data_IF_959531734966
#
_entry.id   IF_959531734966
#
_cell.length_a   1.000
_cell.length_b   1.000
_cell.length_c   1.000
_cell.angle_alpha   90.00
_cell.angle_beta   90.00
_cell.angle_gamma   90.00
#
_symmetry.space_group_name_H-M   'P 1'
#
loop_
_entity.id
_entity.type
_entity.pdbx_description
1 polymer ?
#
# COMPACT_ATOMS: atom_id res chain seq x y z
N UNK A 1 -10.76 22.51 -23.02
CA UNK A 1 -10.16 20.87 -22.83
C UNK A 1 -8.73 21.45 -22.16
N UNK A 2 -8.62 21.49 -20.89
CA UNK A 2 -7.74 21.11 -19.92
C UNK A 2 -8.38 20.08 -19.23
N UNK A 3 -7.47 19.03 -19.00
CA UNK A 3 -7.61 18.03 -17.75
C UNK A 3 -6.66 18.15 -16.87
N UNK A 4 -7.36 19.17 -16.02
CA UNK A 4 -6.61 19.19 -14.77
C UNK A 4 -6.03 18.04 -14.29
N UNK A 5 -5.12 17.41 -14.31
CA UNK A 5 -4.56 16.20 -13.47
C UNK A 5 -3.95 16.46 -12.35
N UNK A 6 -4.25 16.59 -11.12
CA UNK A 6 -3.72 16.87 -9.39
C UNK A 6 -3.00 16.08 -9.27
N UNK A 7 -2.06 15.64 -9.23
CA UNK A 7 -1.02 15.36 -8.92
C UNK A 7 0.21 16.05 -7.90
N UNK A 8 -0.18 16.36 -6.50
CA UNK A 8 0.24 17.12 -5.39
C UNK A 8 1.88 16.14 -5.05
N UNK A 9 2.64 16.15 -5.69
CA UNK A 9 4.32 15.80 -5.54
C UNK A 9 4.93 17.01 -4.96
N UNK A 10 5.22 17.30 -3.92
CA UNK A 10 5.40 18.10 -3.35
C UNK A 10 6.74 17.68 -3.78
N UNK A 11 7.77 18.50 -4.63
CA UNK A 11 9.15 18.04 -4.92
C UNK A 11 9.97 19.23 -4.55
N UNK A 12 10.29 18.47 -2.94
CA UNK A 12 11.86 19.80 -2.73
C UNK A 12 13.12 19.78 -3.30
N UNK A 13 13.51 20.41 -4.70
CA UNK A 13 14.72 20.54 -5.10
C UNK A 13 15.19 21.73 -4.48
N UNK A 14 16.43 21.65 -3.29
CA UNK A 14 16.67 22.54 -2.48
C UNK A 14 18.10 23.36 -3.72
N UNK A 15 18.53 24.06 -4.07
CA UNK A 15 19.50 24.36 -4.94
C UNK A 15 20.19 25.22 -4.02
N UNK A 16 21.36 24.46 -4.07
CA UNK A 16 22.94 24.88 -3.23
C UNK A 16 23.60 24.54 -4.63
N UNK A 17 24.37 25.68 -5.03
CA UNK A 17 25.59 25.37 -6.18
C UNK A 17 26.92 24.81 -5.04
N UNK A 18 27.00 23.76 -5.47
CA UNK A 18 28.66 23.43 -5.55
C UNK A 18 29.23 22.06 -5.99
N UNK A 19 30.33 22.23 -6.60
CA UNK A 19 30.43 21.51 -7.57
C UNK A 19 30.29 20.34 -7.03
N UNK A 20 30.30 19.06 -7.60
CA UNK A 20 30.57 17.03 -8.01
C UNK A 20 30.55 16.76 -9.40
N UNK A 21 31.21 16.34 -9.91
CA UNK A 21 31.70 15.69 -10.99
C UNK A 21 30.52 14.74 -11.62
N UNK A 22 29.85 14.60 -12.91
CA UNK A 22 29.10 14.21 -13.75
C UNK A 22 29.41 12.97 -14.08
N UNK A 23 28.72 11.63 -13.61
CA UNK A 23 28.94 10.64 -14.49
C UNK A 23 27.96 10.38 -14.88
N UNK A 24 27.66 10.13 -16.48
CA UNK A 24 26.84 10.28 -17.33
C UNK A 24 26.44 8.47 -17.43
N UNK A 25 25.70 8.32 -16.64
CA UNK A 25 24.93 6.72 -17.40
C UNK A 25 23.79 7.33 -18.23
N UNK A 26 24.22 6.45 -19.41
CA UNK A 26 23.73 6.61 -20.84
C UNK A 26 22.63 5.23 -20.63
N UNK A 27 21.15 5.90 -20.36
CA UNK A 27 19.74 4.74 -20.68
C UNK A 27 19.94 5.00 -22.26
N UNK A 28 20.06 3.68 -22.91
CA UNK A 28 19.78 3.70 -24.22
C UNK A 28 18.27 3.09 -24.17
N UNK A 29 17.55 4.38 -24.83
CA UNK A 29 16.22 3.65 -25.28
C UNK A 29 16.36 2.74 -26.39
N UNK A 30 15.65 1.90 -25.66
CA UNK A 30 14.67 0.51 -26.61
C UNK A 30 13.52 0.90 -26.92
N UNK A 31 13.35 1.38 -27.98
CA UNK A 31 12.09 1.29 -28.89
C UNK A 31 11.09 0.16 -29.14
N UNK A 32 10.45 -0.02 -28.17
CA UNK A 32 8.95 -0.70 -28.13
C UNK A 32 8.25 -0.15 -29.02
N UNK A 33 7.92 0.45 -29.76
CA UNK A 33 6.61 0.84 -30.52
C UNK A 33 5.58 -0.04 -30.93
N UNK A 34 4.54 0.22 -30.25
CA UNK A 34 2.80 -0.29 -30.89
C UNK A 34 2.65 -1.26 -29.34
N UNK A 35 2.40 -1.12 -28.50
CA UNK A 35 1.03 -1.61 -27.46
C UNK A 35 0.37 -1.01 -26.69
N UNK A 36 0.54 0.20 -26.53
CA UNK A 36 -0.03 1.42 -25.00
C UNK A 36 -0.82 1.79 -25.44
N UNK A 37 -1.84 1.99 -26.82
CA UNK A 37 -2.80 3.11 -27.11
C UNK A 37 -4.13 2.45 -26.51
N UNK A 38 -4.54 1.54 -26.04
CA UNK A 38 -6.04 1.31 -26.47
C UNK A 38 -6.58 1.02 -24.65
N UNK A 39 -5.46 1.36 -23.64
CA UNK A 39 -6.38 1.05 -22.05
C UNK A 39 -6.60 2.72 -21.24
N UNK A 40 -6.11 3.43 -22.12
CA UNK A 40 -6.79 4.44 -21.00
C UNK A 40 -8.48 5.07 -21.27
N UNK A 41 -9.43 4.32 -20.92
CA UNK A 41 -10.59 4.35 -21.07
C UNK A 41 -10.76 4.74 -19.61
N UNK A 42 -10.84 5.88 -18.95
CA UNK A 42 -11.53 6.07 -17.63
C UNK A 42 -12.58 5.64 -17.37
N UNK A 43 -12.54 4.56 -16.50
CA UNK A 43 -14.30 4.07 -16.19
C UNK A 43 -14.63 5.23 -15.44
N UNK A 44 -15.58 5.89 -15.94
CA UNK A 44 -16.81 6.58 -15.16
C UNK A 44 -17.20 6.08 -14.38
N UNK A 45 -16.82 5.43 -12.93
CA UNK A 45 -17.89 4.64 -12.03
C UNK A 45 -18.71 5.68 -11.46
N UNK A 46 -19.78 5.23 -10.92
CA UNK A 46 -21.19 5.51 -10.57
C UNK A 46 -20.59 6.63 -9.30
N UNK A 47 -20.75 7.92 -8.94
CA UNK A 47 -20.89 8.54 -8.19
C UNK A 47 -21.76 8.27 -6.80
N UNK A 48 -22.86 7.48 -7.12
CA UNK A 48 -24.32 7.21 -6.12
C UNK A 48 -24.57 6.88 -5.26
N UNK A 49 -22.79 5.78 -4.80
CA UNK A 49 -22.96 4.81 -3.41
C UNK A 49 -21.45 5.10 -3.05
N UNK A 50 -21.42 4.95 -1.44
CA UNK A 50 -20.22 5.01 -0.94
C UNK A 50 -19.74 3.55 -1.03
N UNK A 51 -18.72 3.18 -1.92
CA UNK A 51 -18.16 1.74 -2.36
C UNK A 51 -17.84 0.92 -0.87
N UNK A 52 -17.28 0.07 -1.21
CA UNK A 52 -16.48 -0.52 0.04
C UNK A 52 -15.40 0.51 0.85
N UNK A 53 -15.97 0.02 2.42
CA UNK A 53 -15.03 0.84 3.13
C UNK A 53 -14.41 -0.25 3.49
N UNK A 54 -12.76 0.83 4.21
CA UNK A 54 -12.15 0.07 5.57
C UNK A 54 -13.01 0.34 6.64
N UNK A 55 -13.60 -0.63 6.97
CA UNK A 55 -13.91 -0.81 8.14
C UNK A 55 -13.40 -0.09 9.42
N UNK A 56 -13.78 1.45 9.81
CA UNK A 56 -13.51 1.81 10.68
C UNK A 56 -14.06 1.59 11.84
N UNK A 57 -13.64 0.28 12.53
CA UNK A 57 -13.83 0.63 13.79
C UNK A 57 -13.47 0.71 15.19
N UNK A 58 -13.92 1.94 15.50
CA UNK A 58 -13.61 2.63 16.55
C UNK A 58 -12.19 2.84 16.94
N UNK A 59 -11.28 4.33 16.68
CA UNK A 59 -9.84 4.48 16.55
C UNK A 59 -9.49 3.89 17.27
N UNK A 60 -9.09 2.28 16.74
CA UNK A 60 -8.25 1.34 16.86
C UNK A 60 -7.35 1.64 18.21
N UNK A 61 -7.71 1.00 18.70
CA UNK A 61 -7.44 1.65 20.68
C UNK A 61 -5.98 1.68 20.38
N UNK A 62 -5.64 3.14 20.72
CA UNK A 62 -4.41 3.71 21.14
C UNK A 62 -2.81 2.93 19.87
N UNK A 63 -3.25 2.73 18.92
CA UNK A 63 -2.42 2.16 18.26
C UNK A 63 -1.56 2.86 17.61
N UNK A 64 0.28 3.02 18.23
CA UNK A 64 1.18 4.25 18.13
C UNK A 64 1.79 3.65 16.80
N UNK A 65 0.96 2.98 15.47
CA UNK A 65 1.36 2.81 14.36
C UNK A 65 0.14 2.17 13.89
N UNK A 66 -0.49 3.00 12.68
CA UNK A 66 -1.26 2.77 12.05
C UNK A 66 -0.52 1.93 10.52
N UNK A 67 -0.30 0.91 10.37
CA UNK A 67 0.20 0.50 9.23
C UNK A 67 -0.83 -0.66 8.43
N UNK A 68 -1.40 -0.87 8.86
CA UNK A 68 -2.27 -2.44 8.65
C UNK A 68 -3.90 -1.57 8.47
N UNK A 69 -4.21 -1.64 7.04
CA UNK A 69 -5.83 -1.47 7.27
C UNK A 69 -6.40 -2.69 7.19
N UNK A 70 -7.44 -3.31 7.27
CA UNK A 70 -7.98 -5.00 7.04
C UNK A 70 -9.82 -3.76 6.91
N UNK A 71 -10.05 -5.25 5.86
CA UNK A 71 -12.08 -5.04 5.66
C UNK A 71 -12.15 -6.64 5.16
N UNK A 72 -13.15 -7.30 5.30
CA UNK A 72 -13.91 -8.13 4.98
C UNK A 72 -14.75 -7.98 3.80
N UNK A 73 -14.85 -6.94 3.33
CA UNK A 73 -16.05 -6.14 2.67
C UNK A 73 -15.95 -7.00 1.36
N UNK A 74 -14.31 -7.76 0.76
CA UNK A 74 -14.38 -8.27 -0.53
C UNK A 74 -14.80 -9.86 0.15
N UNK A 75 -15.28 -10.43 0.99
CA UNK A 75 -15.57 -11.89 0.78
C UNK A 75 -16.40 -12.28 -0.40
N UNK A 76 -17.45 -11.33 -0.69
CA UNK A 76 -18.41 -11.67 -2.00
C UNK A 76 -17.70 -12.52 -3.06
N UNK A 77 -16.76 -11.27 -3.56
CA UNK A 77 -16.27 -12.10 -4.69
C UNK A 77 -14.86 -12.74 -4.79
N UNK A 78 -14.15 -12.51 -3.34
CA UNK A 78 -13.22 -13.68 -2.87
C UNK A 78 -14.14 -15.10 -2.76
N UNK A 79 -15.26 -15.26 -2.41
CA UNK A 79 -15.89 -16.50 -2.62
C UNK A 79 -15.72 -17.17 -3.99
N UNK A 80 -16.39 -16.17 -4.92
CA UNK A 80 -16.66 -16.94 -6.55
C UNK A 80 -15.11 -16.89 -7.03
N UNK A 81 -14.01 -15.94 -6.89
CA UNK A 81 -12.54 -16.54 -7.16
C UNK A 81 -12.12 -17.43 -6.11
N UNK A 82 -12.01 -17.96 -5.33
CA UNK A 82 -12.20 -19.17 -4.66
C UNK A 82 -12.84 -20.45 -5.28
N UNK A 83 -14.10 -19.95 -5.67
CA UNK A 83 -14.43 -21.30 -6.08
C UNK A 83 -13.97 -21.47 -7.48
N UNK A 84 -13.85 -20.28 -8.27
CA UNK A 84 -12.85 -20.88 -9.66
C UNK A 84 -11.81 -21.80 -9.70
N UNK A 85 -10.96 -21.17 -8.54
CA UNK A 85 -9.43 -21.50 -8.10
C UNK A 85 -9.71 -22.55 -7.72
N UNK A 86 -10.43 -23.11 -6.43
CA UNK A 86 -10.85 -24.72 -5.94
C UNK A 86 -11.09 -25.73 -7.63
N UNK A 87 -12.25 -25.14 -8.43
CA UNK A 87 -12.63 -25.84 -9.46
C UNK A 87 -11.66 -26.58 -10.37
N UNK A 88 -10.78 -24.93 -10.85
CA UNK A 88 -9.51 -25.60 -11.54
C UNK A 88 -8.36 -26.76 -11.03
N UNK A 89 -8.23 -26.80 -10.17
CA UNK A 89 -7.40 -27.68 -8.94
C UNK A 89 -8.16 -29.01 -8.88
N UNK A 90 -9.52 -29.32 -9.07
CA UNK A 90 -10.12 -30.29 -8.87
C UNK A 90 -9.74 -31.71 -9.65
N UNK A 91 -9.68 -31.41 -10.72
CA UNK A 91 -8.73 -32.72 -11.43
C UNK A 91 -7.85 -32.48 -11.87
N UNK A 92 -6.56 -32.95 -11.16
CA UNK A 92 -5.02 -32.52 -11.30
C UNK A 92 -4.70 -33.42 -12.83
N UNK A 93 -6.12 -33.66 -13.17
CA UNK A 93 -5.66 -35.13 -14.81
C UNK A 93 -5.88 -34.28 -15.83
N UNK A 94 -6.41 -32.99 -15.54
CA UNK A 94 -7.89 -32.53 -16.68
C UNK A 94 -6.68 -31.81 -17.86
N UNK A 95 -6.69 -32.00 -18.96
CA UNK A 95 -6.00 -31.51 -20.10
C UNK A 95 -6.71 -30.18 -20.19
N UNK A 96 -5.91 -28.58 -19.92
CA UNK A 96 -6.53 -27.58 -20.69
C UNK A 96 -5.40 -26.90 -20.67
N UNK A 97 -5.26 -26.01 -21.67
CA UNK A 97 -4.20 -24.80 -22.36
C UNK A 97 -3.46 -24.45 -21.03
N UNK A 98 -3.92 -24.56 -20.16
CA UNK A 98 -3.21 -22.75 -18.79
C UNK A 98 -2.62 -24.30 -17.46
N UNK A 99 -2.31 -25.61 -17.71
CA UNK A 99 -2.21 -26.37 -17.05
C UNK A 99 -0.58 -26.08 -16.28
N UNK A 100 0.28 -25.76 -18.06
CA UNK A 100 1.50 -25.96 -17.67
C UNK A 100 1.98 -24.10 -16.99
N UNK A 101 1.05 -23.20 -16.80
CA UNK A 101 1.07 -21.95 -16.23
C UNK A 101 1.38 -21.66 -15.12
N UNK A 102 0.51 -22.66 -14.48
CA UNK A 102 1.02 -22.47 -13.01
C UNK A 102 0.86 -23.92 -12.51
N UNK A 103 1.41 -25.32 -13.13
CA UNK A 103 1.41 -26.37 -12.61
C UNK A 103 1.80 -26.36 -10.97
N UNK A 104 1.07 -26.53 -10.27
CA UNK A 104 2.04 -27.03 -8.63
C UNK A 104 2.77 -28.34 -8.85
N UNK A 105 2.32 -29.56 -9.50
CA UNK A 105 2.81 -31.00 -9.76
C UNK A 105 3.54 -30.67 -10.17
N UNK A 106 4.23 -30.01 -10.86
CA UNK A 106 5.22 -30.19 -11.95
C UNK A 106 6.51 -28.65 -12.18
N UNK A 107 5.96 -27.67 -11.74
CA UNK A 107 7.13 -26.24 -11.38
C UNK A 107 7.86 -26.70 -9.81
N UNK A 108 9.39 -27.05 -10.17
CA UNK A 108 9.56 -26.76 -8.89
C UNK A 108 10.35 -25.29 -8.70
N UNK A 109 10.39 -25.61 -7.19
CA UNK A 109 10.50 -23.85 -6.65
C UNK A 109 12.28 -23.68 -7.18
N UNK A 110 12.47 -22.75 -8.08
CA UNK A 110 13.45 -22.37 -8.76
C UNK A 110 13.30 -22.36 -10.15
N UNK A 111 12.58 -22.96 -10.59
CA UNK A 111 12.20 -22.64 -12.13
C UNK A 111 12.31 -21.86 -12.86
N UNK A 112 11.36 -20.91 -12.25
CA UNK A 112 11.16 -19.44 -12.78
C UNK A 112 12.89 -18.44 -12.49
N UNK A 113 13.53 -18.12 -13.68
CA UNK A 113 14.54 -17.28 -13.73
C UNK A 113 14.46 -16.36 -12.59
N UNK A 114 15.75 -16.32 -11.81
CA UNK A 114 15.73 -15.25 -11.29
C UNK A 114 15.98 -14.15 -12.01
N UNK A 115 14.55 -13.27 -11.63
CA UNK A 115 14.27 -11.89 -11.94
C UNK A 115 15.52 -11.35 -10.95
N UNK A 116 16.71 -11.44 -11.87
CA UNK A 116 17.94 -10.49 -10.79
C UNK A 116 17.02 -8.78 -10.96
N UNK A 117 16.39 -8.73 -10.11
CA UNK A 117 15.84 -7.29 -9.47
C UNK A 117 17.33 -7.15 -8.43
N UNK A 118 18.01 -6.15 -9.35
CA UNK A 118 19.10 -5.49 -8.54
C UNK A 118 18.83 -5.31 -7.58
N UNK A 119 19.36 -5.58 -6.11
CA UNK A 119 19.26 -5.01 -4.88
C UNK A 119 20.48 -4.26 -5.12
N UNK A 120 20.04 -2.78 -5.14
CA UNK A 120 20.59 -2.07 -4.84
C UNK A 120 21.86 -2.10 -3.58
N UNK A 121 22.67 -3.39 -3.20
CA UNK A 121 23.28 -3.27 -1.63
C UNK A 121 23.92 -2.12 -1.60
N UNK A 122 23.71 -1.53 -0.75
CA UNK A 122 24.52 0.07 -0.10
C UNK A 122 25.80 -0.51 -0.21
N UNK A 123 26.96 0.43 -0.88
CA UNK A 123 28.29 0.56 -0.54
C UNK A 123 28.68 0.28 0.44
N UNK A 124 28.12 0.49 1.91
CA UNK A 124 28.56 0.55 3.01
C UNK A 124 29.36 -1.06 3.81
N UNK A 125 30.48 -1.02 2.80
CA UNK A 125 31.48 -1.68 3.27
C UNK A 125 31.94 -1.44 5.32
N UNK A 126 30.56 -1.21 5.62
CA UNK A 126 31.03 -1.33 7.16
C UNK A 126 30.71 -2.60 7.18
N UNK A 127 31.94 -3.06 8.64
CA UNK A 127 31.94 -4.73 9.49
C UNK A 127 31.11 -5.64 9.36
N UNK A 128 30.51 -6.25 8.01
CA UNK A 128 30.26 -7.35 8.13
C UNK A 128 31.34 -8.11 8.94
N UNK A 129 30.35 -9.13 9.47
CA UNK A 129 31.39 -10.27 10.50
C UNK A 129 30.97 -11.33 9.19
N UNK A 130 32.49 -12.23 9.40
CA UNK A 130 33.12 -13.04 8.84
C UNK A 130 31.24 -13.94 8.60
N UNK A 131 31.23 -14.37 7.02
CA UNK A 131 30.09 -15.54 6.92
C UNK A 131 28.78 -14.47 6.65
N UNK A 132 28.67 -13.54 7.19
CA UNK A 132 27.41 -12.68 7.34
C UNK A 132 26.64 -12.32 5.68
N UNK A 133 27.65 -12.27 4.42
CA UNK A 133 27.43 -12.17 3.20
C UNK A 133 27.34 -13.21 2.72
N UNK A 134 27.82 -14.03 3.06
CA UNK A 134 27.34 -15.57 2.57
C UNK A 134 26.35 -16.50 2.94
N UNK A 135 25.86 -15.88 4.16
CA UNK A 135 24.67 -16.46 4.86
C UNK A 135 23.35 -15.99 4.05
N UNK A 136 23.84 -14.08 3.75
CA UNK A 136 22.40 -13.31 3.30
C UNK A 136 22.09 -13.77 1.60
N UNK A 137 23.12 -14.06 1.02
CA UNK A 137 23.55 -14.32 -0.32
C UNK A 137 22.68 -15.66 -0.23
N UNK A 138 22.78 -16.71 0.43
CA UNK A 138 22.25 -18.05 0.58
C UNK A 138 20.26 -18.20 1.21
N UNK A 139 19.92 -17.33 1.37
CA UNK A 139 18.58 -17.11 2.18
C UNK A 139 17.71 -16.82 0.55
N UNK A 140 16.84 -18.15 0.85
CA UNK A 140 15.73 -18.10 -0.47
C UNK A 140 14.77 -16.75 -0.47
N UNK A 141 14.37 -15.90 -0.89
CA UNK A 141 13.81 -14.58 -0.88
C UNK A 141 12.16 -15.34 -0.85
N UNK A 142 12.10 -15.95 -2.33
CA UNK A 142 10.48 -16.33 -2.15
C UNK A 142 10.43 -18.20 -2.18
N UNK A 143 9.76 -18.94 -1.75
CA UNK A 143 9.19 -19.99 -2.13
C UNK A 143 8.17 -20.45 -2.97
N UNK A 144 7.11 -19.64 -2.67
CA UNK A 144 5.90 -19.53 -3.44
C UNK A 144 5.74 -19.91 -4.62
N UNK A 145 4.24 -19.75 -5.54
CA UNK A 145 4.46 -19.60 -6.43
C UNK A 145 3.18 -18.99 -7.08
N UNK A 146 3.61 -17.80 -8.24
CA UNK A 146 2.45 -16.94 -8.20
C UNK A 146 2.72 -16.77 -10.36
N UNK A 147 1.57 -16.29 -11.07
CA UNK A 147 0.92 -16.13 -11.86
C UNK A 147 0.16 -14.80 -11.59
N UNK A 148 0.05 -13.52 -12.91
CA UNK A 148 -0.58 -12.51 -12.74
C UNK A 148 -1.85 -13.32 -12.76
N UNK A 149 -2.80 -12.53 -12.07
CA UNK A 149 -4.17 -12.77 -12.04
C UNK A 149 -5.30 -12.65 -13.48
N UNK A 150 -4.99 -11.98 -14.31
CA UNK A 150 -5.47 -11.67 -15.17
C UNK A 150 -5.43 -12.94 -16.51
N UNK A 151 -4.07 -13.95 -16.18
CA UNK A 151 -3.77 -14.67 -16.85
C UNK A 151 -4.82 -16.21 -16.39
N UNK A 152 -5.15 -16.17 -15.17
CA UNK A 152 -5.60 -17.03 -14.11
C UNK A 152 -7.58 -17.59 -13.80
N UNK A 153 -7.65 -16.47 -13.76
CA UNK A 153 -9.04 -16.16 -14.33
C UNK A 153 -9.74 -15.62 -15.18
N UNK A 154 -11.18 -15.74 -15.35
CA UNK A 154 -11.64 -15.44 -16.56
C UNK A 154 -11.82 -13.90 -16.65
N UNK A 155 -11.89 -13.23 -18.16
CA UNK A 155 -12.37 -11.89 -18.44
C UNK A 155 -13.17 -10.87 -17.21
N UNK A 156 -14.19 -11.88 -16.93
CA UNK A 156 -15.45 -11.15 -15.87
C UNK A 156 -14.96 -11.47 -14.40
N UNK A 157 -14.15 -12.20 -13.84
CA UNK A 157 -13.75 -12.35 -12.57
C UNK A 157 -12.70 -11.26 -12.39
N UNK A 158 -12.00 -11.06 -13.45
CA UNK A 158 -10.79 -10.40 -13.36
C UNK A 158 -11.38 -8.64 -13.28
N UNK A 159 -12.38 -8.61 -14.36
CA UNK A 159 -12.44 -7.40 -14.52
C UNK A 159 -13.42 -6.60 -13.22
N UNK A 160 -14.46 -8.10 -12.41
CA UNK A 160 -14.97 -7.68 -11.10
C UNK A 160 -13.69 -7.69 -9.66
N UNK A 161 -13.03 -8.35 -9.90
CA UNK A 161 -11.51 -7.82 -9.07
C UNK A 161 -11.10 -6.45 -8.63
N UNK A 162 -11.10 -6.43 -10.23
CA UNK A 162 -10.37 -4.95 -10.41
C UNK A 162 -11.10 -3.82 -9.83
N UNK A 163 -12.48 -3.99 -10.33
CA UNK A 163 -13.28 -3.08 -10.05
C UNK A 163 -13.60 -2.56 -8.47
N UNK A 164 -13.61 -3.79 -8.01
CA UNK A 164 -14.13 -4.21 -6.22
C UNK A 164 -12.87 -3.44 -5.41
N UNK A 165 -11.24 -4.18 -5.84
CA UNK A 165 -10.04 -3.36 -5.37
C UNK A 165 -10.20 -1.76 -5.60
N UNK A 166 -10.50 -1.35 -7.06
CA UNK A 166 -10.58 0.16 -7.15
C UNK A 166 -11.16 1.21 -6.27
N UNK A 167 -13.01 0.17 -6.12
CA UNK A 167 -13.62 1.10 -5.06
C UNK A 167 -13.30 1.16 -3.53
N UNK A 168 -12.38 -0.32 -3.24
CA UNK A 168 -11.53 -0.11 -2.09
C UNK A 168 -10.70 1.20 -1.65
N UNK A 169 -9.66 1.30 -3.05
CA UNK A 169 -8.98 1.67 -3.08
C UNK A 169 -9.32 3.52 -2.79
N UNK A 170 -10.29 3.85 -3.78
CA UNK A 170 -10.79 5.25 -3.91
C UNK A 170 -11.53 5.61 -2.51
N UNK A 171 -11.73 4.75 -1.22
CA UNK A 171 -12.05 5.02 0.15
C UNK A 171 -10.43 5.44 0.89
N UNK A 172 -9.36 5.62 0.41
CA UNK A 172 -8.04 6.47 0.83
C UNK A 172 -7.96 6.80 -0.45
N UNK A 173 -8.45 7.49 -1.78
CA UNK A 173 -7.63 8.36 -2.44
C UNK A 173 -6.66 8.08 -3.24
N UNK A 174 -6.62 6.35 -3.51
CA UNK A 174 -6.29 5.98 -4.84
C UNK A 174 -7.35 5.05 -5.71
N UNK A 175 -7.21 5.65 -7.22
CA UNK A 175 -8.03 5.40 -8.24
C UNK A 175 -7.51 4.45 -9.04
N UNK A 176 -6.27 3.66 -9.18
CA UNK A 176 -5.79 2.68 -9.84
C UNK A 176 -5.39 1.60 -8.90
N UNK A 177 -5.08 0.02 -9.55
CA UNK A 177 -3.77 -0.48 -9.02
C UNK A 177 -3.00 -1.33 -10.18
N UNK A 178 -2.08 -1.63 -9.77
CA UNK A 178 -1.39 -2.80 -10.37
C UNK A 178 -1.78 -3.64 -10.88
N UNK A 179 -1.69 -4.47 -11.68
CA UNK A 179 -1.69 -5.43 -12.67
C UNK A 179 -1.75 -6.92 -11.53
N UNK A 180 -2.65 -7.25 -10.73
CA UNK A 180 -2.44 -8.33 -9.15
C UNK A 180 -2.14 -9.42 -10.15
N UNK A 181 -1.03 -10.15 -8.49
CA UNK A 181 -0.68 -11.30 -8.82
C UNK A 181 -1.76 -11.99 -7.98
N UNK A 182 -1.90 -13.03 -8.19
CA UNK A 182 -2.03 -14.54 -7.12
C UNK A 182 -1.15 -15.37 -6.88
N UNK A 183 -0.75 -15.69 -5.56
CA UNK A 183 0.26 -16.03 -5.01
C UNK A 183 -0.60 -17.67 -4.28
N UNK A 184 0.32 -18.66 -4.58
CA UNK A 184 -0.21 -20.19 -3.79
C UNK A 184 1.19 -20.53 -3.30
N UNK A 185 0.85 -20.51 -1.78
CA UNK A 185 2.04 -21.02 -0.21
C UNK A 185 1.40 -22.45 -0.19
N UNK A 186 2.06 -23.56 -0.88
CA UNK A 186 1.91 -24.89 -0.12
C UNK A 186 3.02 -25.17 0.84
N UNK A 187 3.05 -26.30 1.13
CA UNK A 187 3.87 -27.03 2.61
C UNK A 187 5.09 -26.70 2.48
N UNK A 188 5.72 -26.04 3.06
CA UNK A 188 6.97 -25.57 3.46
C UNK A 188 7.02 -24.14 2.69
N UNK A 189 6.11 -23.55 1.86
CA UNK A 189 6.61 -22.14 1.43
C UNK A 189 6.46 -21.02 2.15
N UNK A 190 7.11 -20.31 1.66
CA UNK A 190 7.58 -18.96 2.86
C UNK A 190 7.97 -17.61 1.68
N UNK A 191 8.02 -16.78 2.57
CA UNK A 191 8.42 -15.46 2.01
C UNK A 191 9.07 -14.50 3.10
N UNK A 192 10.39 -14.33 2.46
CA UNK A 192 11.37 -13.65 3.19
C UNK A 192 11.04 -11.92 3.77
N UNK A 193 11.59 -11.97 4.85
CA UNK A 193 11.38 -10.21 4.70
C UNK A 193 11.83 -9.07 3.62
N UNK A 194 11.07 -8.46 2.99
CA UNK A 194 11.79 -7.65 2.16
C UNK A 194 10.41 -6.30 1.91
N UNK A 195 10.60 -5.54 1.38
CA UNK A 195 10.12 -4.23 1.25
C UNK A 195 9.06 -4.02 -0.33
N UNK A 196 8.23 -2.99 -0.37
CA UNK A 196 7.71 -3.02 -2.22
C UNK A 196 8.25 -1.53 -2.43
N UNK A 197 8.94 -0.82 -1.61
CA UNK A 197 9.17 0.62 -1.64
C UNK A 197 8.92 1.50 -2.74
N UNK A 198 9.00 0.90 -3.86
CA UNK A 198 9.48 1.84 -5.61
C UNK A 198 7.45 1.25 -6.05
N UNK A 199 6.72 0.81 -5.59
CA UNK A 199 5.76 0.19 -6.12
C UNK A 199 4.08 0.90 -6.18
N UNK A 200 3.94 1.89 -4.75
CA UNK A 200 2.87 2.94 -5.52
C UNK A 200 2.59 3.30 -3.58
N UNK A 201 1.72 3.92 -3.44
CA UNK A 201 1.55 4.69 -1.80
C UNK A 201 1.05 3.32 -0.97
N UNK A 202 0.57 2.73 -1.58
CA UNK A 202 -0.22 1.55 -0.25
C UNK A 202 -0.17 -0.03 -1.10
N UNK A 203 0.27 -1.22 -0.76
CA UNK A 203 0.31 -2.06 -0.74
C UNK A 203 -0.90 -3.05 -0.14
N UNK A 204 -1.36 -4.21 -1.11
CA UNK A 204 -2.61 -4.69 -0.49
C UNK A 204 -2.39 -6.39 -0.31
N UNK A 205 -3.47 -7.34 0.17
CA UNK A 205 -3.17 -8.67 0.63
C UNK A 205 -4.83 -8.95 0.33
N UNK A 206 -5.40 -9.61 -0.46
CA UNK A 206 -6.56 -10.37 -0.53
C UNK A 206 -6.49 -11.49 -0.03
N UNK A 207 -6.90 -12.35 0.80
CA UNK A 207 -7.01 -13.28 1.14
C UNK A 207 -7.96 -14.42 0.22
N UNK A 208 -7.70 -15.41 -0.22
CA UNK A 208 -8.55 -16.58 -1.32
C UNK A 208 -8.50 -17.84 0.18
N UNK A 209 -7.64 -18.05 1.28
CA UNK A 209 -7.48 -19.03 1.91
C UNK A 209 -8.97 -19.36 3.40
N UNK A 210 -9.19 -20.52 3.30
CA UNK A 210 -10.46 -21.60 4.03
C UNK A 210 -9.38 -21.17 5.40
N UNK A 211 -10.43 -21.15 6.36
CA UNK A 211 -10.01 -21.66 7.59
C UNK A 211 -9.58 -23.27 7.71
N UNK A 212 -8.77 -23.58 8.59
CA UNK A 212 -8.45 -24.79 8.70
C UNK A 212 -7.55 -25.58 7.44
N UNK A 213 -7.11 -24.95 6.61
CA UNK A 213 -6.63 -25.72 5.26
C UNK A 213 -5.24 -25.86 5.75
N UNK A 214 -4.60 -25.45 6.56
CA UNK A 214 -3.24 -24.72 6.90
C UNK A 214 -3.04 -24.21 8.56
N UNK A 215 -1.30 -24.88 8.31
CA UNK A 215 -1.36 -23.49 9.79
C UNK A 215 0.04 -22.92 9.25
N UNK A 216 0.13 -21.78 10.13
CA UNK A 216 1.25 -20.76 9.60
C UNK A 216 0.84 -19.68 8.73
N UNK A 217 1.70 -19.39 7.81
CA UNK A 217 1.19 -18.57 7.02
C UNK A 217 1.10 -17.24 6.62
N UNK A 218 1.06 -16.87 7.70
CA UNK A 218 1.10 -15.80 8.60
C UNK A 218 1.47 -14.76 7.88
N UNK A 219 0.75 -13.04 7.14
CA UNK A 219 1.55 -12.18 7.22
C UNK A 219 2.18 -11.33 8.11
N UNK A 220 3.39 -11.51 8.13
CA UNK A 220 4.32 -10.97 9.10
C UNK A 220 4.81 -9.80 9.04
N UNK A 221 4.98 -8.86 9.77
CA UNK A 221 5.40 -7.50 9.55
C UNK A 221 6.07 -6.64 10.80
N UNK A 222 6.91 -5.62 10.21
CA UNK A 222 8.02 -5.66 11.79
C UNK A 222 7.45 -4.13 12.42
N UNK A 223 7.41 -4.15 13.15
CA UNK A 223 7.02 -3.49 14.00
C UNK A 223 7.19 -1.79 14.57
N UNK A 224 6.90 -0.74 13.97
CA UNK A 224 7.85 0.63 14.34
C UNK A 224 8.61 0.69 15.07
N UNK A 225 7.91 0.44 16.73
CA UNK A 225 8.55 0.37 17.98
C UNK A 225 9.72 -0.87 18.40
N UNK A 226 10.32 -1.57 17.31
CA UNK A 226 11.38 -2.60 17.24
C UNK A 226 12.38 -1.46 18.17
N UNK A 227 13.11 -0.29 17.68
CA UNK A 227 13.83 0.54 18.01
C UNK A 227 13.78 0.60 19.58
N UNK A 228 12.39 0.58 20.07
CA UNK A 228 12.44 1.29 21.41
C UNK A 228 12.12 -0.32 22.39
N UNK A 229 12.38 -1.22 21.65
CA UNK A 229 12.34 -2.78 22.32
C UNK A 229 13.16 -2.78 23.27
N UNK A 230 14.04 -2.23 23.89
CA UNK A 230 15.28 -2.41 25.16
C UNK A 230 14.33 -1.38 26.04
N UNK A 231 13.87 -0.15 25.85
CA UNK A 231 13.09 1.26 26.92
C UNK A 231 12.04 0.15 27.37
N UNK A 232 11.00 -0.85 27.04
CA UNK A 232 10.26 -1.35 27.51
C UNK A 232 10.21 -2.77 28.02
N UNK A 233 11.67 -3.44 27.98
CA UNK A 233 11.83 -4.86 28.15
C UNK A 233 11.51 -5.27 29.33
N UNK A 234 10.78 -6.41 29.28
CA UNK A 234 10.75 -7.18 30.45
C UNK A 234 11.57 -8.57 29.89
N UNK A 235 11.88 -8.81 30.94
CA UNK A 235 12.64 -9.71 31.04
C UNK A 235 12.07 -11.01 31.65
N UNK A 236 10.64 -10.75 32.24
CA UNK A 236 9.68 -11.96 32.82
C UNK A 236 8.93 -12.29 31.21
N UNK A 237 8.55 -11.51 30.51
CA UNK A 237 7.78 -12.35 29.15
C UNK A 237 8.54 -12.73 28.56
N UNK A 238 8.51 -14.23 28.26
CA UNK A 238 8.63 -15.18 27.81
C UNK A 238 9.34 -15.70 26.10
N UNK A 239 8.58 -14.57 25.27
CA UNK A 239 8.51 -14.64 24.27
C UNK A 239 8.39 -12.95 23.52
N UNK A 240 9.69 -12.75 22.99
CA UNK A 240 9.57 -10.91 22.79
C UNK A 240 8.94 -11.25 21.19
N UNK A 241 9.26 -12.05 20.33
CA UNK A 241 8.56 -12.00 18.76
C UNK A 241 7.30 -11.44 18.49
N UNK A 242 6.46 -11.37 19.76
CA UNK A 242 4.84 -10.59 19.57
C UNK A 242 5.49 -9.13 19.74
N UNK A 243 6.66 -8.40 19.73
CA UNK A 243 7.22 -7.28 20.55
C UNK A 243 8.10 -6.94 18.99
N UNK A 244 8.39 -7.53 18.47
CA UNK A 244 9.21 -7.29 17.33
C UNK A 244 8.22 -7.13 15.52
N UNK A 245 7.27 -8.69 15.63
CA UNK A 245 6.72 -8.45 14.79
C UNK A 245 5.20 -8.88 15.30
N UNK A 246 4.56 -7.91 13.91
CA UNK A 246 3.21 -8.66 13.86
C UNK A 246 2.89 -9.77 12.75
N UNK A 247 2.12 -9.87 13.88
CA UNK A 247 1.54 -12.01 12.74
C UNK A 247 -0.30 -11.40 12.59
N UNK A 248 -0.08 -11.22 11.17
CA UNK A 248 -1.93 -11.26 10.70
C UNK A 248 -2.35 -12.63 10.42
N UNK A 249 -3.00 -13.20 10.75
CA UNK A 249 -4.08 -14.34 10.33
C UNK A 249 -4.03 -13.94 8.37
N UNK A 250 -3.77 -15.28 7.88
CA UNK A 250 -4.28 -15.31 6.60
C UNK A 250 -5.01 -15.95 6.19
N UNK A 251 -6.58 -16.26 6.97
CA UNK A 251 -7.40 -16.31 7.13
C UNK A 251 -8.45 -15.64 7.85
N UNK A 252 -10.03 -15.28 7.80
CA UNK A 252 -10.84 -15.30 6.93
C UNK A 252 -10.49 -15.35 5.51
N UNK A 253 -11.22 -15.92 4.47
CA UNK A 253 -11.04 -15.82 3.33
C UNK A 253 -12.22 -14.27 2.99
N UNK A 254 -11.72 -13.35 1.92
CA UNK A 254 -12.52 -12.28 1.70
C UNK A 254 -11.69 -10.99 2.85
N UNK A 255 -10.61 -11.64 3.86
CA UNK A 255 -9.97 -10.63 4.58
C UNK A 255 -8.87 -9.53 3.25
N UNK A 256 -8.87 -8.92 2.72
CA UNK A 256 -8.13 -7.68 2.89
C UNK A 256 -7.55 -7.01 3.42
N UNK A 257 -5.63 -7.04 3.41
CA UNK A 257 -5.07 -6.11 4.02
C UNK A 257 -4.50 -5.01 3.10
N UNK A 258 -4.35 -3.82 4.16
CA UNK A 258 -3.54 -3.04 2.82
C UNK A 258 -2.38 -1.87 3.88
N UNK A 259 -1.37 -2.05 3.06
CA UNK A 259 -0.53 -1.25 4.27
C UNK A 259 0.48 -0.84 3.50
N UNK A 260 1.88 0.21 4.50
CA UNK A 260 2.30 1.01 3.90
C UNK A 260 3.48 0.08 2.89
N UNK A 261 4.09 0.06 2.12
CA UNK A 261 4.99 -1.01 1.23
C UNK A 261 6.92 -0.18 1.53
N UNK A 262 6.46 0.49 2.04
CA UNK A 262 8.35 0.72 2.87
C UNK A 262 8.22 -0.14 4.39
N UNK A 263 7.77 -0.56 4.89
CA UNK A 263 7.90 -1.49 5.94
C UNK A 263 8.01 -2.83 5.46
N UNK A 264 8.92 -3.31 6.39
CA UNK A 264 10.07 -4.87 6.20
C UNK A 264 8.57 -5.97 6.44
N UNK A 265 8.03 -6.60 5.52
CA UNK A 265 7.06 -7.92 5.15
C UNK A 265 7.52 -8.90 4.87
N UNK A 266 6.87 -10.06 4.92
CA UNK A 266 7.39 -11.45 4.32
C UNK A 266 5.65 -12.16 4.81
N UNK A 267 5.79 -13.21 4.69
CA UNK A 267 4.80 -14.38 5.09
C UNK A 267 5.56 -15.96 5.69
N UNK A 268 5.16 -15.92 7.03
CA UNK A 268 5.63 -17.23 7.87
C UNK A 268 5.27 -18.79 6.95
N UNK A 269 6.16 -19.76 7.27
CA UNK A 269 6.00 -21.14 6.60
C UNK A 269 5.02 -21.89 7.16
N UNK A 270 4.46 -21.79 5.82
CA UNK A 270 2.98 -22.63 5.78
C UNK A 270 2.93 -23.84 5.91
N UNK A 271 2.62 -24.56 6.58
CA UNK A 271 2.35 -26.22 7.19
C UNK A 271 0.83 -26.81 6.74
N UNK A 272 1.11 -27.18 5.55
CA UNK A 272 -0.14 -27.91 5.30
C UNK A 272 -0.31 -29.52 4.94
N UNK A 273 -0.94 -30.02 5.53
CA UNK A 273 -1.28 -31.61 5.23
C UNK A 273 -1.20 -31.67 4.00
N UNK A 274 0.04 -32.10 3.36
CA UNK A 274 0.00 -32.70 2.08
C UNK A 274 0.41 -31.56 1.03
N UNK A 275 0.15 -32.14 -0.54
CA UNK A 275 0.67 -31.52 -1.50
C UNK A 275 -0.82 -30.84 -2.45
N UNK A 276 -2.07 -30.99 -1.86
CA UNK A 276 -3.47 -30.41 -2.71
C UNK A 276 -3.06 -28.74 -2.37
N UNK A 277 -2.92 -28.47 -3.64
CA UNK A 277 -2.86 -26.72 -3.83
C UNK A 277 -4.64 -26.17 -3.48
N UNK A 278 -5.35 -26.61 -3.16
CA UNK A 278 -6.47 -26.25 -2.58
C UNK A 278 -6.27 -25.94 -0.94
N UNK A 279 -5.32 -26.58 -0.32
CA UNK A 279 -5.21 -26.38 1.02
C UNK A 279 -3.92 -25.76 1.06
N UNK A 280 -3.70 -25.08 0.15
CA UNK A 280 -2.41 -23.82 0.49
C UNK A 280 -3.01 -22.38 0.98
N UNK A 281 -1.96 -21.53 1.26
CA UNK A 281 -2.64 -19.65 2.04
C UNK A 281 -2.27 -19.55 -0.02
N UNK A 282 -3.45 -19.10 -0.15
CA UNK A 282 -4.08 -18.76 -1.55
C UNK A 282 -3.97 -17.09 -1.24
N UNK A 283 -3.59 -16.09 -1.73
CA UNK A 283 -3.37 -14.67 -2.00
C UNK A 283 -3.49 -13.52 -3.25
N UNK A 284 -4.87 -13.00 -3.40
CA UNK A 284 -4.20 -11.96 -4.52
C UNK A 284 -3.64 -10.56 -3.86
N UNK A 285 -2.54 -10.25 -4.74
CA UNK A 285 -1.72 -8.59 -3.95
C UNK A 285 -1.44 -8.08 -5.00
N UNK A 286 -1.13 -7.05 -4.91
CA UNK A 286 -0.66 -6.12 -5.41
C UNK A 286 -0.28 -4.35 -4.90
N UNK A 287 -0.49 -3.88 -6.05
CA UNK A 287 -0.23 -2.30 -5.02
C UNK A 287 -1.33 -1.01 -5.67
N UNK A 288 -1.53 -0.41 -4.17
CA UNK A 288 -2.94 0.66 -5.15
C UNK A 288 -1.94 2.05 -5.72
N UNK A 289 -2.34 2.55 -6.17
CA UNK A 289 -1.48 4.02 -7.14
C UNK A 289 -2.67 5.26 -7.81
N UNK A 290 -1.80 5.89 -8.01
CA UNK A 290 -2.57 7.29 -8.66
C UNK A 290 -3.72 7.69 -7.39
N UNK A 291 -2.86 8.38 -6.60
CA UNK A 291 -3.74 9.85 -5.93
C UNK A 291 -4.36 10.42 -6.42
N UNK A 292 -5.83 10.92 -5.98
CA UNK A 292 -6.67 11.35 -6.16
C UNK A 292 -7.95 11.59 -5.60
N UNK A 293 -8.05 13.06 -5.79
CA UNK A 293 -9.59 13.38 -5.04
C UNK A 293 -10.54 12.53 -5.47
N UNK A 294 -11.54 11.46 -4.23
CA UNK A 294 -12.60 10.61 -4.49
C UNK A 294 -13.68 11.55 -3.98
N UNK A 295 -15.03 11.51 -4.62
CA UNK A 295 -15.48 12.61 -4.70
C UNK A 295 -17.05 11.51 -4.68
N UNK A 296 -17.61 11.46 -3.46
CA UNK A 296 -18.84 10.04 -2.62
C UNK A 296 -20.49 11.21 -2.19
N UNK A 297 -21.21 10.34 -2.35
CA UNK A 297 -23.08 10.48 -2.28
C UNK A 297 -23.29 11.55 -3.56
N UNK A 298 -24.31 12.07 -3.45
CA UNK A 298 -24.98 12.83 -4.55
C UNK A 298 -24.34 13.84 -4.94
N UNK A 299 -23.50 14.07 -6.00
CA UNK A 299 -22.58 15.16 -6.17
C UNK A 299 -23.05 15.22 -7.99
N UNK A 300 -23.56 16.52 -8.87
CA UNK A 300 -23.68 16.85 -9.74
C UNK A 300 -22.49 16.98 -10.85
N UNK A 301 -22.39 16.52 -11.95
CA UNK A 301 -20.82 16.22 -12.99
C UNK A 301 -20.63 18.05 -12.55
N UNK A 302 -21.45 18.90 -12.98
CA UNK A 302 -20.78 20.51 -13.18
C UNK A 302 -20.49 21.10 -11.46
N UNK A 303 -20.60 20.58 -10.37
CA UNK A 303 -20.54 21.24 -9.07
C UNK A 303 -19.32 20.19 -8.75
N UNK A 304 -18.82 19.01 -9.38
CA UNK A 304 -17.61 18.35 -9.04
C UNK A 304 -16.24 18.82 -9.52
N UNK A 305 -16.66 19.94 -11.12
CA UNK A 305 -15.92 20.23 -11.82
C UNK A 305 -15.00 21.76 -10.92
N UNK A 306 -16.72 22.28 -10.55
CA UNK A 306 -16.65 23.96 -10.18
C UNK A 306 -15.75 23.55 -8.24
N UNK A 307 -15.48 22.25 -7.92
CA UNK A 307 -16.05 22.22 -6.28
C UNK A 307 -14.14 21.48 -6.57
N UNK A 308 -14.04 20.88 -7.46
CA UNK A 308 -12.23 20.59 -7.72
C UNK A 308 -11.21 21.91 -7.90
N UNK A 309 -12.42 23.13 -8.51
CA UNK A 309 -11.48 24.16 -9.09
C UNK A 309 -11.08 24.73 -7.92
N UNK A 310 -12.17 24.90 -6.29
CA UNK A 310 -12.43 26.05 -4.94
C UNK A 310 -11.06 24.94 -4.00
N UNK A 311 -11.43 23.54 -4.50
CA UNK A 311 -10.41 22.85 -3.51
C UNK A 311 -8.94 23.06 -3.90
N UNK A 312 -8.28 23.03 -5.40
CA UNK A 312 -7.29 23.38 -5.49
C UNK A 312 -6.72 24.87 -5.08
N UNK A 313 -7.82 25.83 -5.45
CA UNK A 313 -7.29 27.28 -4.70
C UNK A 313 -7.01 27.39 -3.17
N UNK A 314 -7.89 26.16 -2.73
CA UNK A 314 -8.02 26.14 -0.88
C UNK A 314 -6.35 25.19 -0.29
N UNK A 315 -6.31 24.38 -1.32
CA UNK A 315 -4.98 23.19 -1.08
C UNK A 315 -3.51 24.57 -1.10
N UNK A 316 -3.60 25.57 -2.25
CA UNK A 316 -2.48 26.32 -2.52
C UNK A 316 -1.45 26.75 -1.12
N UNK A 317 -2.31 27.83 -0.26
CA UNK A 317 -1.54 27.72 0.87
C UNK A 317 -0.81 26.31 2.13
N UNK A 318 -1.28 25.45 1.47
CA UNK A 318 -1.04 24.04 2.38
C UNK A 318 0.41 23.96 2.10
N UNK A 319 0.55 23.93 0.40
CA UNK A 319 1.00 23.91 -0.84
C UNK A 319 2.58 24.80 -0.32
N UNK A 320 2.25 26.12 0.09
CA UNK A 320 3.02 26.83 0.36
C UNK A 320 3.96 26.88 1.67
N UNK A 321 2.66 26.55 2.98
CA UNK A 321 3.54 26.31 4.12
C UNK A 321 4.40 25.31 4.06
N UNK A 322 4.04 23.57 3.90
CA UNK A 322 4.63 22.65 3.46
C UNK A 322 6.18 22.68 2.96
N UNK A 323 6.25 23.98 1.41
CA UNK A 323 7.13 24.00 0.75
C UNK A 323 8.12 25.34 1.39
N UNK A 324 7.64 26.22 2.98
CA UNK A 324 8.19 27.52 3.19
C UNK A 324 9.74 26.59 3.93
N UNK A 325 9.68 25.37 4.09
CA UNK A 325 10.50 24.85 4.90
C UNK A 325 10.75 24.84 6.79
N UNK A 326 9.46 26.18 7.05
CA UNK A 326 9.06 26.02 8.43
C UNK A 326 8.43 24.85 8.83
N UNK A 327 7.94 24.05 8.26
CA UNK A 327 7.80 22.30 8.81
C UNK A 327 8.50 21.50 8.42
N UNK A 328 9.10 20.56 9.43
CA UNK A 328 9.60 19.44 9.13
C UNK A 328 9.71 18.03 7.83
N UNK A 329 10.67 18.03 7.01
CA UNK A 329 10.40 17.27 5.76
C UNK A 329 9.59 15.90 6.37
N UNK A 330 8.74 15.08 5.65
CA UNK A 330 8.06 13.82 5.80
C UNK A 330 8.11 12.66 4.42
N UNK A 331 8.06 12.00 4.89
CA UNK A 331 7.59 10.69 3.42
C UNK A 331 6.43 10.07 3.73
N UNK A 332 5.96 9.51 2.97
CA UNK A 332 5.03 9.00 3.38
C UNK A 332 3.62 9.44 2.48
N UNK A 333 1.96 8.81 2.82
CA UNK A 333 1.25 9.13 2.06
C UNK A 333 0.33 9.48 3.17
N UNK A 334 -1.15 10.59 3.22
CA UNK A 334 -2.04 10.81 3.78
C UNK A 334 -3.43 10.98 3.26
N UNK A 335 -3.98 10.04 3.58
CA UNK A 335 -5.63 10.46 3.04
C UNK A 335 -6.71 10.96 3.99
N UNK A 336 -7.00 12.22 3.70
CA UNK A 336 -8.24 12.56 4.78
C UNK A 336 -9.18 12.49 4.03
N UNK A 337 -10.30 11.97 4.66
CA UNK A 337 -11.88 11.97 4.45
C UNK A 337 -12.39 13.53 5.15
N UNK A 338 -13.02 14.25 4.41
CA UNK A 338 -13.71 15.24 4.45
C UNK A 338 -15.49 15.24 4.54
N UNK A 339 -16.19 15.16 5.67
CA UNK A 339 -17.46 14.92 5.32
C UNK A 339 -17.90 16.40 5.67
N UNK A 340 -19.24 16.60 4.75
CA UNK A 340 -19.85 17.62 4.71
C UNK A 340 -21.63 17.62 4.87
N UNK A 341 -21.72 18.63 5.41
CA UNK A 341 -23.34 18.70 5.36
C UNK A 341 -24.06 19.32 5.10
N UNK A 342 -25.71 19.62 4.89
CA UNK A 342 -26.70 19.84 3.88
C UNK A 342 -25.91 21.73 3.52
N UNK A 343 -25.31 22.45 4.10
CA UNK A 343 -25.64 23.72 4.35
C UNK A 343 -23.79 23.99 3.79
N UNK A 344 -23.40 22.68 3.13
CA UNK A 344 -21.92 22.42 2.60
C UNK A 344 -20.73 22.38 3.48
N UNK A 345 -20.87 23.12 4.77
CA UNK A 345 -19.80 22.91 5.20
C UNK A 345 -19.27 22.16 6.00
N UNK A 346 -17.66 21.82 6.04
CA UNK A 346 -16.95 20.98 6.53
C UNK A 346 -17.37 20.13 8.55
N UNK A 347 -18.06 18.87 8.38
CA UNK A 347 -18.45 18.76 9.72
C UNK A 347 -17.40 18.17 10.48
N UNK A 348 -16.36 17.32 9.54
CA UNK A 348 -15.23 16.29 10.51
C UNK A 348 -14.11 16.37 9.06
N UNK A 349 -13.15 16.27 9.51
CA UNK A 349 -12.01 16.00 8.92
C UNK A 349 -11.23 14.53 9.78
N UNK A 350 -11.28 13.40 9.19
CA UNK A 350 -10.98 12.41 9.29
C UNK A 350 -9.96 11.54 8.63
N UNK A 351 -8.29 11.66 8.84
CA UNK A 351 -7.37 10.89 8.38
C UNK A 351 -7.79 9.28 8.27
N UNK A 352 -8.07 9.03 6.97
CA UNK A 352 -8.28 7.70 6.40
C UNK A 352 -7.39 6.36 6.13
N UNK A 353 -6.22 7.60 5.72
CA UNK A 353 -5.00 6.95 5.72
C UNK A 353 -3.64 7.30 6.25
N UNK A 354 -3.06 7.49 7.14
CA UNK A 354 -1.41 7.80 7.10
C UNK A 354 -0.74 6.60 7.57
N UNK A 355 0.44 7.33 6.73
CA UNK A 355 1.88 6.60 6.76
C UNK A 355 2.94 7.25 7.03
N UNK A 356 2.41 8.29 7.11
CA UNK A 356 3.69 9.91 7.28
C UNK A 356 4.75 9.59 8.45
N UNK A 357 6.13 9.86 7.76
CA UNK A 357 6.95 9.17 8.39
C UNK A 357 7.68 11.11 8.31
N UNK A 358 8.45 11.32 9.49
CA UNK A 358 9.58 12.43 9.27
C UNK A 358 10.71 11.86 8.85
N UNK A 359 11.31 12.82 7.95
CA UNK A 359 12.29 12.52 6.97
C UNK A 359 13.95 12.09 7.94
N UNK A 360 14.45 11.22 8.41
CA UNK A 360 15.35 11.20 8.82
C UNK A 360 16.69 11.73 8.89
N UNK A 361 16.79 12.14 7.84
CA UNK A 361 18.28 13.03 7.23
C UNK A 361 17.23 14.93 7.05
N UNK A 362 16.34 15.05 7.72
CA UNK A 362 15.94 16.41 8.21
C UNK A 362 16.69 17.35 9.38
N UNK A 363 17.63 17.63 9.32
CA UNK A 363 18.96 17.78 9.71
C UNK A 363 18.41 19.46 10.67
N UNK A 364 17.70 20.10 10.05
CA UNK A 364 17.19 21.67 10.12
C UNK A 364 17.09 21.95 11.78
N UNK A 365 17.05 20.86 12.69
CA UNK A 365 17.27 20.98 14.12
C UNK A 365 18.29 20.87 14.78
N UNK A 366 19.55 20.83 14.06
CA UNK A 366 20.54 20.89 14.81
C UNK A 366 21.10 22.40 14.69
N UNK A 367 20.77 23.21 15.26
CA UNK A 367 22.16 24.57 14.92
C UNK A 367 21.72 24.81 17.08
N UNK A 368 22.29 23.90 17.91
CA UNK A 368 23.09 25.50 18.92
C UNK A 368 22.75 24.79 20.10
N UNK A 369 23.90 24.00 20.73
CA UNK A 369 24.03 23.43 22.21
C UNK A 369 23.16 24.41 23.33
N UNK A 370 22.42 24.85 23.43
CA UNK A 370 21.75 25.41 24.64
C UNK A 370 20.01 25.05 24.83
N UNK A 371 19.97 24.42 25.91
CA UNK A 371 18.93 23.44 26.51
C UNK A 371 17.26 23.36 25.43
N UNK A 372 17.20 24.32 24.63
CA UNK A 372 15.78 24.20 24.32
C UNK A 372 15.70 23.73 22.29
N UNK A 373 17.09 22.69 22.32
CA UNK A 373 16.71 21.52 21.26
C UNK A 373 16.24 20.29 21.24
N UNK A 374 14.85 20.73 20.98
CA UNK A 374 14.32 19.44 20.25
C UNK A 374 14.21 19.24 18.82
N UNK A 375 14.99 18.27 18.60
CA UNK A 375 14.31 17.63 16.95
C UNK A 375 13.65 18.66 16.15
N UNK A 376 13.67 18.93 15.39
CA UNK A 376 12.10 19.15 14.55
C UNK A 376 11.73 18.12 14.13
N UNK A 377 12.16 17.20 13.90
CA UNK A 377 11.81 15.81 13.57
C UNK A 377 11.06 15.36 13.77
N UNK A 378 10.30 15.01 15.67
CA UNK A 378 10.02 14.32 16.42
C UNK A 378 8.13 14.60 16.36
N UNK A 379 8.58 16.18 15.56
CA UNK A 379 6.84 16.31 15.48
C UNK A 379 6.52 17.00 13.82
N UNK A 380 7.17 16.69 13.45
CA UNK A 380 6.96 16.99 12.04
C UNK A 380 5.63 16.48 10.89
N UNK A 381 5.53 15.30 11.14
CA UNK A 381 4.35 14.69 11.01
C UNK A 381 2.84 14.65 11.36
N UNK A 382 2.67 15.11 12.32
CA UNK A 382 2.01 15.59 13.70
C UNK A 382 1.67 17.18 12.75
N UNK A 383 2.61 17.94 12.95
CA UNK A 383 2.68 19.75 12.02
C UNK A 383 2.11 19.57 11.12
N UNK A 384 2.13 18.79 10.21
CA UNK A 384 1.73 18.81 8.74
C UNK A 384 0.40 18.55 8.87
N UNK A 385 0.00 17.08 9.51
CA UNK A 385 -1.20 16.57 9.48
C UNK A 385 -2.22 17.75 10.33
N UNK A 386 -1.84 18.23 11.03
CA UNK A 386 -2.60 19.47 12.20
C UNK A 386 -3.06 20.89 11.09
N UNK A 387 -2.15 20.71 10.67
CA UNK A 387 -2.12 22.28 8.91
C UNK A 387 -3.34 21.33 7.93
N UNK A 388 -2.90 20.05 7.95
CA UNK A 388 -3.86 20.09 6.35
C UNK A 388 -5.26 20.24 6.81
N UNK A 389 -5.71 19.53 8.45
CA UNK A 389 -6.70 19.18 9.07
C UNK A 389 -7.59 20.47 9.34
N UNK A 390 -6.60 21.25 9.87
CA UNK A 390 -7.18 22.97 10.31
C UNK A 390 -7.71 23.49 9.00
N UNK A 391 -7.07 23.22 8.00
CA UNK A 391 -7.34 23.95 6.39
C UNK A 391 -8.45 23.70 5.89
N UNK A 392 -8.33 21.95 5.56
CA UNK A 392 -9.77 21.34 5.64
C UNK A 392 -10.61 21.27 6.17
N UNK A 393 -11.02 21.84 7.86
CA UNK A 393 -11.60 22.47 7.86
C UNK A 393 -12.65 23.47 7.96
N UNK A 394 -12.06 24.31 7.28
CA UNK A 394 -12.28 25.40 7.32
C UNK A 394 -12.81 25.76 5.34
N UNK A 395 -13.98 24.36 5.03
CA UNK A 395 -13.71 24.42 3.70
C UNK A 395 -15.59 24.66 3.46
N UNK A 396 -16.29 25.02 2.63
CA UNK A 396 -17.27 25.32 2.34
C UNK A 396 -17.43 25.05 0.59
N UNK A 397 -18.15 23.71 0.83
CA UNK A 397 -18.74 22.88 -0.46
C UNK A 397 -20.25 23.67 -1.12
N UNK A 398 -20.84 24.29 -0.26
CA UNK A 398 -22.11 25.30 -0.70
C UNK A 398 -23.12 23.75 -0.52
N UNK A 399 -24.70 24.52 -0.61
CA UNK A 399 -25.59 23.70 -0.37
C UNK A 399 -25.91 22.31 -0.89
N UNK A 400 -26.52 21.48 -0.22
CA UNK A 400 -26.54 20.30 -1.04
C UNK A 400 -27.15 19.10 -0.71
N UNK A 401 -27.14 17.41 -1.06
CA UNK A 401 -27.49 16.96 -0.07
C UNK A 401 -27.05 16.54 1.01
N UNK A 402 -27.79 15.76 2.20
CA UNK A 402 -27.12 14.77 3.32
C UNK A 402 -26.03 13.82 2.72
N UNK A 403 -24.97 13.23 3.39
CA UNK A 403 -24.27 12.12 3.07
C UNK A 403 -23.12 12.68 1.84
N UNK A 404 -22.78 14.04 1.81
CA UNK A 404 -22.07 14.02 1.22
C UNK A 404 -20.73 14.14 1.83
N UNK A 405 -18.95 13.13 1.17
CA UNK A 405 -18.09 13.26 0.97
C UNK A 405 -16.74 13.47 0.14
N UNK A 406 -15.75 13.42 0.57
CA UNK A 406 -14.66 14.08 -0.50
C UNK A 406 -13.61 13.28 0.39
N UNK A 407 -12.59 12.60 -0.02
CA UNK A 407 -11.52 11.95 0.18
C UNK A 407 -10.18 12.64 -0.63
N UNK A 408 -8.88 13.20 0.14
CA UNK A 408 -8.36 13.79 -0.79
C UNK A 408 -6.58 13.47 -0.13
N UNK A 409 -6.13 13.04 -1.21
CA UNK A 409 -4.76 12.14 -0.85
C UNK A 409 -3.93 13.19 -1.11
N UNK A 410 -2.83 13.25 -0.06
CA UNK A 410 -1.61 13.52 -0.27
C UNK A 410 -0.39 12.96 -0.21
N UNK A 411 0.81 12.68 -1.16
CA UNK A 411 1.81 12.19 -1.44
C UNK A 411 2.61 13.03 -0.96
N UNK A 412 3.89 12.24 0.14
CA UNK A 412 5.20 12.64 0.08
C UNK A 412 6.12 12.08 -0.27
N UNK A 413 6.84 12.44 -1.29
CA UNK A 413 8.24 12.06 -1.54
C UNK A 413 9.45 11.72 -0.73
#
# INVERSE_FOLDING_TARGET
>A
MYSSKVLLAVLLSSSSSHAFTTRHHSFKHIHSTKLHQETASAFNIDVETDGPKFQLEKSLPECDYTQVMSTNDLEPISKQLRQYYDEHFKDPRQPDSNRFMWDPWYVNVGDVTSSQEESAVSNDEEFMIEGEKEATEAQTQYSLKRIQSNNFFTDDDFSNLVEELTALGRSVGLTAITPPWISMYTNGDMQNLHTDAPHGPLAFVLSLSNEGDFQGGETIMLKSKITELWKGFDGSMGMETGNIMRYIPASPLGRCIVFDPRVPHGVNLVKSFGNDPRKGRIAIHGWFNQPEVCWFGSWDETQVESMNTMLDEALQPIVETLASGEIGRVCGYLACRIEIDEDGDVDDVIGVCDTLKADPEDFRGVIGYDEADRPVFEDAASDIKLTIFENLKNLNFGEGSEDRSIVVPFAFE
#
